data_IF_358803023191
#
_entry.id   IF_358803023191
#
_cell.length_a   1.000
_cell.length_b   1.000
_cell.length_c   1.000
_cell.angle_alpha   90.00
_cell.angle_beta   90.00
_cell.angle_gamma   90.00
#
_symmetry.space_group_name_H-M   'P 1'
#
loop_
_entity.id
_entity.type
_entity.pdbx_description
1 polymer ?
#
# COMPACT_ATOMS: atom_id res chain seq x y z
N UNK A 1 -34.78 7.52 -23.97
CA UNK A 1 -34.90 5.85 -23.79
C UNK A 1 -33.48 5.17 -25.42
N UNK A 2 -33.19 4.16 -24.83
CA UNK A 2 -32.26 3.33 -25.97
C UNK A 2 -32.28 3.40 -26.96
N UNK A 3 -32.23 3.12 -27.94
CA UNK A 3 -32.61 3.17 -29.45
C UNK A 3 -31.33 1.92 -30.00
N UNK A 4 -31.56 1.38 -31.44
CA UNK A 4 -30.61 0.81 -32.05
C UNK A 4 -29.92 1.90 -32.12
N UNK A 5 -30.02 2.92 -32.82
CA UNK A 5 -29.23 4.04 -33.33
C UNK A 5 -28.31 4.32 -32.29
N UNK A 6 -28.67 4.62 -31.21
CA UNK A 6 -27.97 5.12 -29.82
C UNK A 6 -27.29 4.37 -28.84
N UNK A 7 -27.55 2.93 -29.29
CA UNK A 7 -26.69 2.13 -28.37
C UNK A 7 -25.37 1.86 -28.40
N UNK A 8 -24.78 1.51 -27.22
CA UNK A 8 -23.48 1.20 -27.20
C UNK A 8 -23.23 -0.48 -27.11
N UNK A 9 -24.25 -0.91 -27.52
CA UNK A 9 -24.08 -2.54 -27.57
C UNK A 9 -24.87 -2.81 -28.56
N UNK A 10 -24.36 -3.95 -29.61
CA UNK A 10 -25.05 -4.52 -30.79
C UNK A 10 -25.50 -5.80 -30.03
N UNK A 11 -26.61 -5.92 -30.88
CA UNK A 11 -27.74 -6.51 -30.79
C UNK A 11 -27.64 -7.72 -31.48
N UNK A 12 -28.37 -8.97 -31.55
CA UNK A 12 -28.61 -9.63 -32.68
C UNK A 12 -29.78 -9.09 -33.42
N UNK A 13 -30.12 -10.04 -34.15
CA UNK A 13 -31.10 -9.56 -35.43
C UNK A 13 -32.09 -9.92 -34.80
N UNK A 14 -33.34 -8.72 -35.54
CA UNK A 14 -34.42 -9.30 -34.27
C UNK A 14 -34.79 -8.62 -33.26
N UNK A 15 -33.40 -8.36 -32.34
CA UNK A 15 -33.26 -7.85 -30.84
C UNK A 15 -33.32 -6.24 -30.40
N UNK A 16 -32.94 -5.47 -29.36
CA UNK A 16 -32.88 -4.60 -29.63
C UNK A 16 -32.42 -3.94 -27.99
N UNK A 17 -32.35 -2.99 -27.82
CA UNK A 17 -32.59 -2.32 -26.43
C UNK A 17 -33.52 -3.11 -24.84
N UNK A 18 -35.05 -3.03 -25.65
CA UNK A 18 -35.68 -3.04 -24.79
C UNK A 18 -36.18 -4.73 -24.95
N UNK A 19 -35.14 -5.82 -25.25
CA UNK A 19 -34.93 -7.07 -25.11
C UNK A 19 -34.70 -7.59 -24.25
N UNK A 20 -33.48 -6.90 -23.58
CA UNK A 20 -32.34 -6.66 -22.43
C UNK A 20 -32.91 -6.06 -21.62
N UNK A 21 -33.80 -4.88 -21.24
CA UNK A 21 -34.16 -4.06 -20.39
C UNK A 21 -35.10 -4.73 -19.46
N UNK A 22 -35.26 -4.92 -18.23
CA UNK A 22 -36.34 -5.42 -17.63
C UNK A 22 -36.58 -4.47 -16.90
N UNK A 23 -37.73 -3.31 -16.99
CA UNK A 23 -38.30 -2.18 -16.73
C UNK A 23 -38.83 -2.34 -15.31
N UNK A 24 -39.26 -3.70 -14.99
CA UNK A 24 -39.66 -3.55 -13.67
C UNK A 24 -38.42 -4.54 -12.91
N UNK A 25 -37.12 -4.23 -12.88
CA UNK A 25 -36.11 -4.53 -12.09
C UNK A 25 -36.04 -3.55 -11.11
N UNK A 26 -35.84 -4.11 -9.62
CA UNK A 26 -35.73 -3.01 -8.75
C UNK A 26 -34.85 -3.55 -7.70
N UNK A 27 -33.36 -2.35 -7.70
CA UNK A 27 -32.12 -2.38 -7.61
C UNK A 27 -32.27 -2.81 -5.96
N UNK A 28 -31.61 -4.14 -5.35
CA UNK A 28 -31.54 -3.93 -3.58
C UNK A 28 -30.85 -3.46 -3.63
N UNK A 29 -31.06 -2.80 -2.53
CA UNK A 29 -30.25 -1.73 -1.11
C UNK A 29 -30.28 -2.16 0.29
N UNK A 30 -29.39 -2.41 0.79
CA UNK A 30 -28.84 -3.37 2.16
C UNK A 30 -29.32 -2.27 3.56
N UNK A 31 -30.28 -1.25 3.20
CA UNK A 31 -31.04 -0.26 4.03
C UNK A 31 -32.71 -0.55 3.86
N UNK A 32 -33.01 -1.28 2.72
CA UNK A 32 -34.30 -2.11 2.13
C UNK A 32 -34.53 -3.52 3.00
N UNK A 33 -33.69 -4.20 3.16
CA UNK A 33 -33.35 -5.51 3.08
C UNK A 33 -34.25 -5.24 4.85
N UNK A 34 -35.12 -6.55 5.26
CA UNK A 34 -35.45 -6.90 6.53
C UNK A 34 -34.51 -7.23 7.22
N UNK A 35 -34.42 -6.53 8.23
CA UNK A 35 -33.40 -6.52 9.58
C UNK A 35 -32.99 -7.83 10.03
N UNK A 36 -34.04 -8.76 9.99
CA UNK A 36 -33.52 -10.32 10.40
C UNK A 36 -32.89 -10.77 9.22
N UNK A 37 -33.17 -10.98 8.02
CA UNK A 37 -32.69 -11.52 6.92
C UNK A 37 -31.05 -10.89 7.32
N UNK A 38 -30.63 -9.30 7.26
CA UNK A 38 -29.75 -8.90 6.98
C UNK A 38 -28.70 -8.91 8.12
N UNK A 39 -29.30 -9.14 9.40
CA UNK A 39 -28.43 -9.76 10.49
C UNK A 39 -27.97 -10.99 10.76
N UNK A 40 -28.73 -11.70 9.65
CA UNK A 40 -28.49 -13.32 9.43
C UNK A 40 -27.56 -13.52 8.34
N UNK A 41 -27.35 -12.71 7.72
CA UNK A 41 -26.64 -12.19 6.50
C UNK A 41 -25.02 -11.43 6.91
N UNK A 42 -25.38 -10.97 7.89
CA UNK A 42 -23.90 -9.88 8.32
C UNK A 42 -23.45 -10.73 9.15
N UNK A 43 -23.76 -12.12 9.77
CA UNK A 43 -23.69 -12.56 11.00
C UNK A 43 -22.81 -13.97 9.97
N UNK A 44 -23.41 -14.47 9.20
CA UNK A 44 -22.84 -15.33 8.15
C UNK A 44 -21.26 -14.81 7.50
N UNK A 45 -21.38 -13.97 6.49
CA UNK A 45 -20.17 -13.39 6.15
C UNK A 45 -19.51 -11.97 6.83
N UNK A 46 -18.95 -12.27 8.21
CA UNK A 46 -18.48 -11.43 8.92
C UNK A 46 -18.17 -10.04 9.51
N UNK A 47 -19.53 -9.66 8.68
CA UNK A 47 -19.69 -8.02 8.17
C UNK A 47 -18.69 -7.84 6.86
N UNK A 48 -18.52 -8.68 6.44
CA UNK A 48 -18.02 -8.27 5.03
C UNK A 48 -18.94 -7.99 4.10
N UNK A 49 -19.25 -7.02 3.16
CA UNK A 49 -20.13 -6.00 3.02
C UNK A 49 -20.31 -6.64 1.56
N UNK A 50 -19.74 -7.43 0.49
CA UNK A 50 -19.48 -7.62 -0.37
C UNK A 50 -20.22 -9.28 -0.32
N UNK A 51 -19.77 -9.91 0.48
CA UNK A 51 -20.14 -11.48 0.53
C UNK A 51 -21.97 -10.96 1.44
N UNK A 52 -22.44 -9.81 2.25
CA UNK A 52 -23.95 -9.46 2.09
C UNK A 52 -24.56 -9.58 1.96
N UNK A 53 -24.34 -8.61 0.53
CA UNK A 53 -25.07 -8.18 -0.60
C UNK A 53 -25.01 -9.22 -1.47
N UNK A 54 -24.13 -10.07 -1.66
CA UNK A 54 -24.33 -11.34 -2.79
C UNK A 54 -25.25 -12.60 -2.13
N UNK A 55 -25.14 -12.81 -0.49
CA UNK A 55 -26.15 -13.44 0.11
C UNK A 55 -27.14 -13.21 -0.08
N UNK A 56 -27.40 -11.77 0.25
CA UNK A 56 -28.97 -11.19 0.34
C UNK A 56 -29.96 -11.05 -0.97
N UNK A 57 -28.98 -10.66 -2.47
CA UNK A 57 -29.63 -10.57 -3.43
C UNK A 57 -29.35 -12.01 -4.13
N UNK A 58 -28.70 -12.85 -4.20
CA UNK A 58 -28.89 -14.55 -4.42
C UNK A 58 -29.53 -15.15 -3.69
N UNK A 59 -29.63 -15.23 -2.78
CA UNK A 59 -29.87 -16.10 -1.37
C UNK A 59 -28.85 -17.32 -1.53
N UNK A 60 -27.88 -17.60 -1.84
CA UNK A 60 -26.88 -18.81 -2.64
C UNK A 60 -25.53 -18.27 -1.20
N UNK A 61 -25.69 -19.37 -0.14
CA UNK A 61 -24.57 -19.28 0.90
C UNK A 61 -23.49 -19.55 -0.18
N UNK A 62 -23.10 -20.78 -0.57
CA UNK A 62 -22.17 -20.96 -1.42
C UNK A 62 -20.95 -20.20 -2.34
N UNK A 63 -21.94 -19.13 -2.81
CA UNK A 63 -21.37 -18.05 -3.81
C UNK A 63 -21.29 -17.28 -2.66
N UNK A 64 -22.16 -16.61 -1.62
CA UNK A 64 -21.87 -15.48 -0.43
C UNK A 64 -20.25 -16.15 0.30
N UNK A 65 -20.26 -17.30 0.54
CA UNK A 65 -18.86 -17.52 1.27
C UNK A 65 -18.03 -17.79 0.07
N UNK A 66 -17.78 -17.91 -1.26
CA UNK A 66 -17.01 -17.71 -2.22
C UNK A 66 -16.34 -16.50 -2.25
N UNK A 67 -17.24 -15.69 -2.10
CA UNK A 67 -17.30 -14.13 -2.57
C UNK A 67 -16.05 -13.29 -0.87
N UNK A 68 -16.53 -14.16 0.11
CA UNK A 68 -15.98 -13.87 1.61
C UNK A 68 -14.59 -14.23 1.30
N UNK A 69 -14.42 -15.89 1.07
CA UNK A 69 -12.93 -15.58 0.84
C UNK A 69 -12.46 -15.61 -0.56
N UNK A 70 -12.62 -14.98 -1.07
CA UNK A 70 -11.87 -14.32 -2.45
C UNK A 70 -11.52 -12.92 -1.87
N UNK A 71 -12.60 -12.28 -1.08
CA UNK A 71 -12.34 -10.81 -0.48
C UNK A 71 -11.00 -10.91 0.76
N UNK A 72 -11.29 -12.04 1.61
CA UNK A 72 -10.00 -12.37 2.49
C UNK A 72 -8.36 -12.76 1.87
N UNK A 73 -8.94 -13.71 0.66
CA UNK A 73 -7.77 -13.64 0.16
C UNK A 73 -7.11 -12.71 -0.14
N UNK A 74 -8.33 -11.51 -1.31
CA UNK A 74 -7.35 -10.59 -1.33
C UNK A 74 -6.76 -9.63 -0.52
N UNK A 75 -7.03 -9.10 0.94
CA UNK A 75 -6.58 -8.74 2.04
C UNK A 75 -5.34 -8.97 1.75
N UNK A 76 -5.31 -10.54 1.96
CA UNK A 76 -4.04 -11.53 2.66
C UNK A 76 -3.16 -10.63 1.48
N UNK A 77 -3.29 -10.91 0.38
CA UNK A 77 -2.04 -10.49 -0.72
C UNK A 77 -1.66 -9.54 -1.07
N UNK A 78 -2.43 -8.68 -0.78
CA UNK A 78 -2.56 -7.01 -0.71
C UNK A 78 -1.76 -6.82 0.34
N UNK A 79 -1.54 -7.51 1.81
CA UNK A 79 -0.70 -7.53 2.81
C UNK A 79 0.11 -7.81 2.56
N UNK A 80 0.51 -9.02 2.03
CA UNK A 80 2.31 -9.31 1.93
C UNK A 80 2.49 -8.67 0.63
N UNK A 81 2.05 -7.90 0.06
CA UNK A 81 2.35 -6.94 -1.39
C UNK A 81 3.16 -5.57 -0.92
N UNK A 82 2.11 -4.88 0.25
CA UNK A 82 3.01 -4.07 0.78
C UNK A 82 4.33 -3.92 1.48
N UNK A 83 5.33 -3.07 1.29
CA UNK A 83 6.07 -2.90 1.74
C UNK A 83 6.36 -1.75 2.08
N UNK A 84 7.15 -1.22 3.30
CA UNK A 84 7.68 -0.16 3.24
C UNK A 84 8.97 -0.13 3.30
N UNK A 85 9.06 1.60 3.30
CA UNK A 85 10.48 2.04 3.21
C UNK A 85 11.25 1.74 4.31
N UNK A 86 12.22 1.58 4.69
CA UNK A 86 13.30 1.43 5.52
C UNK A 86 14.06 2.79 6.33
N UNK A 87 14.11 2.99 7.70
CA UNK A 87 13.74 4.28 8.63
C UNK A 87 15.86 4.36 8.39
N UNK A 88 16.12 5.64 8.02
CA UNK A 88 17.46 6.30 8.32
C UNK A 88 17.83 6.41 9.81
N UNK A 89 18.45 6.10 10.39
CA UNK A 89 18.96 6.86 11.31
C UNK A 89 20.29 7.13 11.89
N UNK A 90 20.93 8.65 12.35
CA UNK A 90 21.89 8.87 13.04
C UNK A 90 22.68 8.62 14.11
N UNK A 91 23.15 7.39 14.74
CA UNK A 91 23.65 7.27 16.42
C UNK A 91 24.72 7.92 16.61
N UNK A 92 25.45 8.48 15.73
CA UNK A 92 26.72 9.20 16.74
C UNK A 92 25.88 10.49 16.74
N UNK A 93 26.66 10.53 18.41
CA UNK A 93 26.01 12.01 19.21
C UNK A 93 26.86 12.94 18.34
N UNK A 94 25.79 14.50 18.41
CA UNK A 94 25.85 15.49 17.84
C UNK A 94 25.75 16.94 19.19
N UNK A 95 26.10 18.09 18.43
CA UNK A 95 26.24 19.24 19.65
C UNK A 95 24.89 19.94 19.60
N UNK A 96 25.05 20.63 20.66
CA UNK A 96 23.45 21.44 20.70
C UNK A 96 22.69 21.96 19.19
N UNK A 97 23.70 21.81 18.54
CA UNK A 97 23.44 22.78 17.14
C UNK A 97 23.38 21.87 16.26
N UNK A 98 23.10 20.44 16.53
CA UNK A 98 22.88 19.14 15.65
C UNK A 98 24.04 18.99 14.67
N UNK A 99 25.24 19.35 15.29
CA UNK A 99 26.70 19.28 14.33
C UNK A 99 27.56 17.79 14.81
N UNK A 100 28.06 17.42 14.03
CA UNK A 100 29.09 17.01 14.37
C UNK A 100 30.58 17.51 14.62
N UNK A 101 31.31 17.65 15.70
CA UNK A 101 32.58 18.03 15.05
C UNK A 101 33.86 17.66 15.06
N UNK A 102 34.23 18.39 13.96
CA UNK A 102 35.83 17.71 13.00
C UNK A 102 36.64 18.08 13.49
N UNK A 103 37.69 17.66 12.94
CA UNK A 103 39.27 18.51 13.32
C UNK A 103 39.48 18.36 11.92
N UNK A 104 40.08 19.14 11.17
CA UNK A 104 41.11 19.13 9.79
C UNK A 104 42.19 17.87 10.68
N UNK A 105 42.33 17.43 9.04
CA UNK A 105 43.35 15.93 9.00
C UNK A 105 43.16 15.10 10.43
N UNK A 106 41.73 14.46 10.93
CA UNK A 106 41.70 13.65 11.45
C UNK A 106 40.60 13.09 11.58
N UNK A 107 40.36 11.64 10.96
CA UNK A 107 39.77 10.72 10.13
C UNK A 107 38.51 10.77 11.50
N UNK A 108 37.38 10.49 11.46
CA UNK A 108 36.20 10.30 11.94
C UNK A 108 34.98 9.05 11.31
N UNK A 109 34.93 8.32 12.15
CA UNK A 109 33.57 7.55 11.89
C UNK A 109 32.21 8.47 12.10
N UNK A 110 31.05 7.84 11.27
CA UNK A 110 29.60 8.43 11.72
C UNK A 110 28.86 7.33 11.56
N UNK A 111 28.02 6.80 12.49
CA UNK A 111 27.46 5.49 12.63
C UNK A 111 25.86 6.19 12.63
N UNK A 112 25.77 5.29 11.46
CA UNK A 112 24.30 5.30 10.93
C UNK A 112 23.66 4.02 11.31
N UNK A 113 22.65 4.08 11.25
CA UNK A 113 21.47 2.57 11.59
C UNK A 113 20.29 3.02 10.80
N UNK A 114 19.93 1.63 10.57
CA UNK A 114 18.60 1.43 9.36
C UNK A 114 17.38 0.55 10.09
N UNK A 115 16.33 0.76 9.95
CA UNK A 115 15.27 -0.62 10.58
C UNK A 115 14.59 -0.53 9.66
N UNK A 116 14.09 -2.02 9.12
CA UNK A 116 13.15 -1.95 8.55
C UNK A 116 12.03 -2.85 9.27
N UNK A 117 10.60 -2.03 8.48
CA UNK A 117 9.57 -3.32 8.99
C UNK A 117 9.84 -4.86 9.11
N UNK A 118 9.23 -4.92 7.77
CA UNK A 118 9.10 -5.89 6.65
C UNK A 118 10.08 -6.84 6.50
N UNK A 119 12.03 -6.38 7.24
CA UNK A 119 12.45 -7.16 7.65
C UNK A 119 13.11 -7.26 6.30
N UNK A 120 13.46 -6.32 5.20
CA UNK A 120 13.93 -6.47 4.05
C UNK A 120 15.48 -6.03 4.16
N UNK A 121 16.53 -7.17 3.30
CA UNK A 121 17.89 -6.54 3.56
C UNK A 121 18.29 -4.68 2.66
N UNK A 122 18.75 -4.18 4.04
CA UNK A 122 19.17 -3.07 3.73
C UNK A 122 20.56 -3.05 3.27
N UNK A 123 20.92 -1.76 2.56
CA UNK A 123 21.87 -1.61 1.90
C UNK A 123 22.07 -0.09 1.71
N UNK A 124 23.39 0.89 2.21
CA UNK A 124 23.55 2.16 2.24
C UNK A 124 24.38 2.62 1.10
N UNK A 125 23.91 3.68 0.78
CA UNK A 125 24.71 4.60 0.00
C UNK A 125 24.84 5.50 0.00
N UNK A 126 25.97 6.27 -0.21
CA UNK A 126 26.42 7.65 -0.03
C UNK A 126 26.09 8.47 -1.72
N UNK A 127 24.92 9.28 -1.49
CA UNK A 127 24.56 9.79 -2.63
C UNK A 127 25.65 11.00 -3.00
N UNK A 128 25.51 11.31 -4.53
CA UNK A 128 26.49 11.89 -5.26
C UNK A 128 26.71 13.25 -4.61
N UNK A 129 27.27 13.57 -3.64
CA UNK A 129 27.96 15.37 -3.47
C UNK A 129 28.77 15.96 -2.30
N UNK A 130 29.51 14.06 -2.03
CA UNK A 130 30.47 14.15 -1.02
C UNK A 130 31.51 14.20 -1.07
N UNK A 131 32.94 15.21 -0.96
CA UNK A 131 34.14 15.16 -1.75
C UNK A 131 34.42 14.00 -1.39
N UNK A 132 35.64 13.18 -2.28
CA UNK A 132 36.22 12.35 -2.12
C UNK A 132 37.05 11.87 -0.86
N UNK A 133 36.88 12.91 0.51
CA UNK A 133 37.33 12.37 1.78
C UNK A 133 36.05 11.57 2.70
N UNK A 134 34.79 11.33 1.69
CA UNK A 134 33.87 10.51 2.73
C UNK A 134 33.47 8.74 1.70
N UNK A 135 34.26 7.59 2.51
CA UNK A 135 33.63 6.64 2.21
C UNK A 135 32.69 5.71 3.13
N UNK A 136 31.96 4.95 2.22
CA UNK A 136 30.44 4.52 3.34
C UNK A 136 30.66 3.03 3.51
N UNK A 137 30.16 2.02 4.64
CA UNK A 137 30.50 0.88 4.35
C UNK A 137 29.08 0.49 3.99
N UNK A 138 28.74 -0.48 3.03
CA UNK A 138 26.87 -0.78 2.72
C UNK A 138 26.48 -1.49 3.52
N UNK A 139 27.34 -2.29 4.32
CA UNK A 139 26.43 -3.24 5.41
C UNK A 139 25.90 -2.59 6.64
N UNK A 140 27.03 -1.96 6.93
CA UNK A 140 27.04 -1.44 8.26
C UNK A 140 26.78 -0.01 8.26
N UNK A 141 26.52 1.05 7.25
CA UNK A 141 26.30 1.92 7.57
C UNK A 141 27.32 3.12 7.63
N UNK A 142 28.52 2.54 8.51
CA UNK A 142 29.28 3.49 9.17
C UNK A 142 29.73 4.49 7.77
N UNK A 143 30.16 5.77 8.08
CA UNK A 143 30.68 6.30 7.11
C UNK A 143 31.70 7.17 7.93
N UNK A 144 33.11 6.87 6.98
CA UNK A 144 34.28 7.48 7.57
C UNK A 144 34.31 9.11 6.67
N UNK A 145 34.78 10.03 7.57
CA UNK A 145 35.00 11.07 6.78
C UNK A 145 36.74 11.64 7.15
N UNK A 146 37.21 12.12 6.40
CA UNK A 146 38.75 12.87 6.48
C UNK A 146 38.73 14.20 5.88
N UNK A 147 38.18 15.35 6.85
CA UNK A 147 38.05 16.54 7.06
C UNK A 147 39.46 17.12 6.25
N UNK A 148 39.47 17.64 4.98
CA UNK A 148 40.78 18.71 4.34
C UNK A 148 40.47 20.10 3.95
N UNK A 149 39.12 20.48 4.75
CA UNK A 149 38.62 21.96 4.69
C UNK A 149 38.23 22.47 5.92
N UNK A 150 38.26 23.75 6.12
CA UNK A 150 37.57 24.05 7.17
C UNK A 150 35.78 24.55 6.94
N UNK A 151 35.24 24.29 5.62
CA UNK A 151 33.74 24.73 5.26
C UNK A 151 32.96 23.08 6.00
N UNK A 152 31.99 24.08 5.91
CA UNK A 152 31.13 22.97 6.71
C UNK A 152 30.56 21.90 5.54
N UNK A 153 30.43 20.58 5.57
CA UNK A 153 29.98 19.22 4.67
C UNK A 153 28.30 19.14 5.21
N UNK A 154 27.85 19.06 4.36
CA UNK A 154 26.26 18.47 4.49
C UNK A 154 26.82 17.01 3.94
N UNK A 155 25.97 15.85 4.55
CA UNK A 155 26.05 14.91 4.35
C UNK A 155 24.34 14.38 4.08
N UNK A 156 24.20 13.93 3.05
CA UNK A 156 22.87 13.17 2.57
C UNK A 156 22.95 12.28 1.45
#
# INVERSE_FOLDING_TARGET
>A
GVTSSNSVFKYKEGENATTYQFPKFEPLYLNEVNETIRKNAEEKCQNNIACVFDYVATGNEAFAAATLAASSQAASVKGNQMNSLPVLSLTSALNDDNRLQVYEGKEVTIHFAATDVDNDVITYQLVSNVSASFSINNQTGDVTYSPNSLDSVLIG
#
